data_IF_036804681951
#
_entry.id   IF_036804681951
#
_cell.length_a   1.000
_cell.length_b   1.000
_cell.length_c   1.000
_cell.angle_alpha   90.00
_cell.angle_beta   90.00
_cell.angle_gamma   90.00
#
_symmetry.space_group_name_H-M   'P 1'
#
loop_
_entity.id
_entity.type
_entity.pdbx_description
1 polymer ?
#
# COMPACT_ATOMS: atom_id res chain seq x y z
N UNK A 1 -6.92 -17.89 16.72
CA UNK A 1 -6.44 -16.88 18.04
C UNK A 1 -7.15 -15.25 17.66
N UNK A 2 -7.58 -14.81 18.56
CA UNK A 2 -8.62 -14.09 18.14
C UNK A 2 -7.85 -12.70 17.97
N UNK A 3 -6.35 -12.16 19.09
CA UNK A 3 -6.15 -11.12 18.77
C UNK A 3 -5.15 -10.75 17.57
N UNK A 4 -4.77 -12.03 16.66
CA UNK A 4 -4.01 -11.99 15.40
C UNK A 4 -5.22 -11.77 14.39
N UNK A 5 -6.36 -12.24 14.81
CA UNK A 5 -7.67 -11.62 13.79
C UNK A 5 -7.67 -9.93 13.67
N UNK A 6 -8.05 -9.95 14.97
CA UNK A 6 -7.90 -7.98 14.96
C UNK A 6 -6.96 -7.73 14.49
N UNK A 7 -5.42 -7.69 14.76
CA UNK A 7 -4.47 -7.31 14.36
C UNK A 7 -4.28 -7.65 13.03
N UNK A 8 -5.14 -8.46 12.74
CA UNK A 8 -4.97 -8.84 10.69
C UNK A 8 -6.16 -7.46 10.04
N UNK A 9 -7.18 -7.39 10.80
CA UNK A 9 -8.16 -6.53 10.09
C UNK A 9 -7.66 -4.74 11.02
N UNK A 10 -7.23 -4.62 11.49
CA UNK A 10 -7.03 -3.23 11.68
C UNK A 10 -6.33 -2.74 10.54
N UNK A 11 -4.88 -3.27 10.78
CA UNK A 11 -4.04 -3.22 9.49
C UNK A 11 -4.24 -3.30 8.56
N UNK A 12 -4.97 -4.23 7.92
CA UNK A 12 -5.60 -4.49 6.48
C UNK A 12 -6.71 -3.30 6.09
N UNK A 13 -7.44 -2.96 6.79
CA UNK A 13 -8.22 -1.88 6.63
C UNK A 13 -7.52 -0.79 6.81
N UNK A 14 -6.99 0.08 7.69
CA UNK A 14 -5.69 0.62 7.59
C UNK A 14 -5.34 1.09 5.85
N UNK A 15 -4.02 -0.19 5.88
CA UNK A 15 -4.20 -0.40 4.16
C UNK A 15 -4.93 0.30 3.20
N UNK A 16 -6.05 -0.38 3.12
CA UNK A 16 -7.38 -0.16 2.44
C UNK A 16 -7.71 1.25 2.45
N UNK A 17 -7.87 1.85 3.36
CA UNK A 17 -8.16 3.47 3.32
C UNK A 17 -7.54 4.25 2.88
N UNK A 18 -6.19 3.99 3.04
CA UNK A 18 -4.91 5.09 2.64
C UNK A 18 -4.65 4.62 1.26
N UNK A 19 -4.38 3.37 0.65
CA UNK A 19 -4.30 3.11 -0.46
C UNK A 19 -4.82 2.80 -1.34
N UNK A 20 -6.23 2.11 -0.89
CA UNK A 20 -6.90 2.36 -2.22
C UNK A 20 -8.36 3.27 -2.11
N UNK A 21 -8.59 3.52 -1.05
CA UNK A 21 -10.13 4.43 -1.09
C UNK A 21 -9.19 6.06 -1.59
N UNK A 22 -8.87 6.62 -0.65
CA UNK A 22 -7.97 7.48 -0.60
C UNK A 22 -7.38 7.86 -2.54
N UNK A 23 -6.75 7.04 -2.48
CA UNK A 23 -6.48 7.24 -4.06
C UNK A 23 -7.75 7.14 -5.00
N UNK A 24 -8.46 6.19 -5.14
CA UNK A 24 -9.93 6.47 -5.92
C UNK A 24 -10.40 7.51 -5.86
N UNK A 25 -10.41 8.11 -4.55
CA UNK A 25 -10.82 9.51 -4.82
C UNK A 25 -10.30 10.90 -4.93
N UNK A 26 -9.03 10.72 -4.62
CA UNK A 26 -8.08 11.97 -4.90
C UNK A 26 -7.12 11.84 -5.73
N UNK A 27 -6.81 10.89 -6.09
CA UNK A 27 -6.13 10.31 -7.60
C UNK A 27 -5.77 11.58 -8.18
N UNK A 28 -6.54 12.46 -8.88
CA UNK A 28 -7.22 13.03 -9.58
C UNK A 28 -7.02 14.22 -9.52
N UNK A 29 -6.54 14.78 -7.94
CA UNK A 29 -6.70 15.98 -7.14
C UNK A 29 -5.32 16.37 -8.01
N UNK A 30 -5.69 17.94 -7.66
CA UNK A 30 -4.15 18.90 -8.24
C UNK A 30 -2.91 18.40 -7.17
N UNK A 31 -2.84 18.36 -5.82
CA UNK A 31 -2.10 17.64 -5.32
C UNK A 31 -1.63 16.68 -5.57
N UNK A 32 -2.49 15.58 -5.54
CA UNK A 32 -2.04 14.19 -6.05
C UNK A 32 -0.77 14.24 -7.22
N UNK A 33 -0.96 14.90 -7.85
CA UNK A 33 -0.72 15.15 -9.74
C UNK A 33 0.57 15.31 -9.26
N UNK A 34 0.52 16.58 -8.62
CA UNK A 34 1.61 17.49 -8.44
C UNK A 34 2.98 16.64 -7.43
N UNK A 35 2.47 15.68 -6.76
CA UNK A 35 3.16 15.02 -5.68
C UNK A 35 3.70 13.66 -6.67
N UNK A 36 2.95 13.45 -7.76
CA UNK A 36 3.99 12.20 -8.42
C UNK A 36 4.84 12.56 -9.58
N UNK A 37 4.32 14.09 -10.18
CA UNK A 37 4.85 14.73 -10.93
C UNK A 37 6.42 15.26 -11.01
N UNK A 38 6.12 16.04 -9.39
CA UNK A 38 7.36 16.17 -8.47
C UNK A 38 8.31 15.32 -8.54
N UNK A 39 7.96 13.86 -8.27
CA UNK A 39 9.17 13.09 -8.16
C UNK A 39 9.91 12.72 -9.36
N UNK A 40 8.93 13.32 -10.83
CA UNK A 40 9.72 13.14 -11.92
C UNK A 40 8.84 11.99 -13.22
N UNK A 41 7.61 11.14 -12.38
CA UNK A 41 7.22 10.76 -13.03
C UNK A 41 5.97 11.97 -13.91
N UNK A 42 5.50 10.66 -15.04
CA UNK A 42 4.54 11.18 -15.69
C UNK A 42 3.30 11.59 -15.39
N UNK A 43 2.24 12.49 -15.53
CA UNK A 43 0.86 12.36 -15.50
C UNK A 43 0.25 11.38 -15.29
N UNK A 44 0.35 10.40 -16.53
CA UNK A 44 -0.51 9.22 -16.43
C UNK A 44 -0.38 8.16 -15.54
N UNK A 45 0.69 8.27 -14.95
CA UNK A 45 1.41 7.22 -13.93
C UNK A 45 0.36 7.51 -12.71
N UNK A 46 -0.20 8.58 -12.55
CA UNK A 46 -0.81 8.81 -11.25
C UNK A 46 -1.73 7.65 -11.60
N UNK A 47 -2.50 7.72 -12.71
CA UNK A 47 -3.77 6.75 -12.77
C UNK A 47 -3.41 5.26 -12.52
N UNK A 48 -2.21 4.83 -13.50
CA UNK A 48 -1.48 3.82 -13.10
C UNK A 48 -1.59 2.99 -11.73
N UNK A 49 -0.62 4.00 -11.21
CA UNK A 49 -0.96 3.63 -9.73
C UNK A 49 -1.65 3.64 -8.90
N UNK A 50 -3.16 4.29 -9.23
CA UNK A 50 -4.48 4.48 -8.58
C UNK A 50 -4.81 2.94 -8.71
N UNK A 51 -5.06 2.67 -10.01
CA UNK A 51 -5.61 1.64 -10.78
C UNK A 51 -4.97 0.01 -9.97
N UNK A 52 -3.61 0.02 -9.75
CA UNK A 52 -2.94 -1.04 -9.18
C UNK A 52 -3.00 -0.98 -7.74
N UNK A 53 -3.05 0.08 -6.74
CA UNK A 53 -2.93 -0.01 -5.43
C UNK A 53 -4.76 -0.21 -5.33
N UNK A 54 -5.43 0.15 -5.89
CA UNK A 54 -6.55 -0.23 -5.51
C UNK A 54 -7.58 -1.98 -5.60
N UNK A 55 -6.76 -2.41 -6.83
CA UNK A 55 -6.95 -3.78 -7.07
C UNK A 55 -5.77 -4.53 -5.99
N UNK A 56 -5.35 -3.95 -5.56
CA UNK A 56 -3.98 -4.60 -4.58
C UNK A 56 -4.98 -4.77 -3.64
N UNK A 57 -5.18 -3.48 -2.97
CA UNK A 57 -5.79 -3.57 -1.85
C UNK A 57 -7.12 -3.90 -1.58
N UNK A 58 -7.98 -4.23 -2.74
CA UNK A 58 -9.37 -5.15 -2.71
C UNK A 58 -9.10 -6.80 -3.01
N UNK A 59 -7.94 -6.81 -3.68
CA UNK A 59 -7.09 -8.31 -2.87
C UNK A 59 -6.85 -8.49 -1.81
N UNK A 60 -6.51 -7.56 -0.71
CA UNK A 60 -6.09 -7.73 0.88
C UNK A 60 -7.40 -8.21 1.36
N UNK A 61 -8.53 -7.27 1.24
CA UNK A 61 -9.98 -7.25 1.98
C UNK A 61 -11.16 -8.13 1.52
N UNK A 62 -10.45 -8.68 0.19
CA UNK A 62 -11.56 -9.93 -0.33
C UNK A 62 -11.36 -11.23 0.25
N UNK A 63 -12.06 -12.05 0.63
CA UNK A 63 -11.47 -12.98 1.66
C UNK A 63 -11.58 -14.30 0.80
N UNK A 64 -12.57 -14.35 -0.46
CA UNK A 64 -12.51 -15.37 -1.73
C UNK A 64 -11.13 -15.41 -2.40
N UNK A 65 -10.36 -14.44 -2.09
CA UNK A 65 -9.46 -14.12 -3.12
C UNK A 65 -8.29 -15.44 -2.88
N UNK A 66 -7.50 -15.62 -4.05
CA UNK A 66 -6.88 -17.29 -3.73
C UNK A 66 -5.12 -16.79 -2.95
N UNK A 67 -4.91 -17.59 -2.08
CA UNK A 67 -3.66 -17.05 -1.57
C UNK A 67 -2.67 -16.47 -2.78
N UNK A 68 -2.22 -16.79 -3.55
CA UNK A 68 -1.06 -16.78 -4.11
C UNK A 68 -1.86 -15.15 -4.71
N UNK A 69 -2.88 -14.87 -5.28
CA UNK A 69 -2.73 -13.22 -5.59
C UNK A 69 -2.74 -12.50 -4.70
N UNK A 70 -3.26 -12.81 -3.20
CA UNK A 70 -3.04 -12.14 -2.04
C UNK A 70 -1.12 -12.11 -2.02
N UNK A 71 -0.67 -13.30 -1.83
CA UNK A 71 1.21 -12.84 -2.00
C UNK A 71 1.83 -11.73 -3.23
N UNK A 72 0.94 -11.31 -3.92
CA UNK A 72 1.46 -10.77 -5.39
C UNK A 72 0.75 -9.54 -4.84
N UNK A 73 -0.27 -9.04 -4.03
CA UNK A 73 -0.49 -8.17 -4.11
C UNK A 73 0.02 -7.84 -2.60
N UNK A 74 0.19 -8.49 -1.71
CA UNK A 74 1.54 -7.77 -0.64
C UNK A 74 2.80 -7.43 -1.18
N UNK A 75 2.92 -8.40 -2.10
CA UNK A 75 4.53 -7.81 -2.62
C UNK A 75 4.53 -6.17 -3.37
N UNK A 76 3.46 -6.41 -4.27
CA UNK A 76 3.34 -5.20 -5.19
C UNK A 76 3.36 -4.03 -4.67
N UNK A 77 2.67 -3.86 -3.35
CA UNK A 77 2.20 -2.81 -2.30
C UNK A 77 3.73 -2.96 -1.73
N UNK A 78 4.33 -3.40 -1.11
CA UNK A 78 5.97 -3.32 -0.70
C UNK A 78 6.57 -3.06 -1.70
N UNK A 79 6.94 -3.08 -3.28
CA UNK A 79 7.46 -1.97 -3.94
C UNK A 79 7.07 -0.75 -4.26
N UNK A 80 5.56 -0.54 -4.26
CA UNK A 80 5.33 0.59 -4.50
C UNK A 80 5.81 1.68 -2.95
N UNK A 81 5.75 0.79 -1.95
CA UNK A 81 6.38 1.69 -0.97
C UNK A 81 7.54 1.76 -0.88
N UNK A 82 8.23 0.90 -1.49
CA UNK A 82 10.10 1.05 -1.25
C UNK A 82 10.20 2.29 -2.58
N UNK A 83 9.76 2.32 -3.57
CA UNK A 83 10.16 2.85 -4.47
C UNK A 83 9.90 4.59 -4.46
N UNK A 84 8.37 4.54 -3.50
CA UNK A 84 7.93 5.94 -3.42
C UNK A 84 9.13 6.26 -2.20
N UNK A 85 9.57 5.37 -1.24
CA UNK A 85 10.90 6.03 -0.54
C UNK A 85 11.73 6.36 -0.89
N UNK A 86 12.46 5.68 -1.85
CA UNK A 86 13.47 5.82 -2.68
C UNK A 86 13.67 7.24 -3.34
N UNK A 87 12.42 7.21 -3.93
CA UNK A 87 12.06 8.55 -5.14
C UNK A 87 12.14 9.82 -4.45
N UNK A 88 11.72 10.02 -2.75
CA UNK A 88 11.17 10.38 -2.39
C UNK A 88 12.73 10.84 -1.60
N UNK A 89 13.53 9.98 -1.34
CA UNK A 89 14.90 10.44 -1.05
C UNK A 89 15.89 10.91 -1.82
N UNK A 90 15.61 10.39 -3.11
CA UNK A 90 16.45 11.07 -4.51
C UNK A 90 16.20 12.40 -4.93
N UNK A 91 14.85 13.15 -4.87
CA UNK A 91 14.91 14.23 -5.18
C UNK A 91 14.22 15.40 -4.22
N UNK A 92 14.18 14.82 -2.66
CA UNK A 92 13.59 15.68 -1.60
C UNK A 92 15.01 15.75 -0.71
N UNK A 93 15.53 14.69 -0.50
CA UNK A 93 16.80 14.09 0.60
C UNK A 93 15.71 13.47 1.34
N UNK A 94 16.71 13.35 2.71
CA UNK A 94 16.31 12.62 3.87
C UNK A 94 14.95 13.86 4.58
N UNK A 95 13.47 13.51 4.72
CA UNK A 95 13.01 14.37 5.50
C UNK A 95 11.40 13.19 5.73
N UNK A 96 10.20 13.82 6.44
CA UNK A 96 9.23 13.38 6.47
C UNK A 96 8.56 12.56 5.16
N UNK A 97 8.67 13.25 4.18
CA UNK A 97 7.92 12.27 3.06
C UNK A 97 8.58 11.37 2.35
N UNK A 98 9.59 11.42 2.90
CA UNK A 98 10.62 9.92 2.47
C UNK A 98 10.41 8.81 3.57
N UNK A 99 10.02 9.13 4.83
CA UNK A 99 9.91 8.57 5.61
C UNK A 99 8.13 7.47 5.93
N UNK A 100 7.54 8.13 5.50
CA UNK A 100 6.21 8.10 5.60
C UNK A 100 5.93 6.67 4.90
N UNK A 101 6.30 6.42 3.18
CA UNK A 101 5.99 5.31 2.38
C UNK A 101 6.76 4.22 3.80
N UNK A 102 7.67 4.25 4.14
CA UNK A 102 8.34 3.21 5.23
C UNK A 102 7.54 3.02 6.54
N UNK A 103 6.49 4.01 7.32
CA UNK A 103 5.71 3.63 8.05
C UNK A 103 4.25 2.62 7.86
N UNK A 104 3.73 3.59 6.51
CA UNK A 104 3.19 2.39 5.85
C UNK A 104 3.24 1.16 5.58
N UNK A 105 4.56 0.81 4.98
CA UNK A 105 4.89 -0.75 4.97
C UNK A 105 5.09 -0.76 6.27
N UNK A 106 5.33 -0.80 7.19
CA UNK A 106 5.27 -1.70 8.21
C UNK A 106 4.20 -1.66 8.60
N UNK A 107 2.85 -1.09 8.73
CA UNK A 107 1.55 -1.58 8.43
C UNK A 107 1.30 -2.67 8.05
N UNK A 108 2.10 -2.54 6.51
CA UNK A 108 1.26 -3.35 5.76
C UNK A 108 2.19 -5.04 5.92
N UNK A 109 3.27 -4.79 6.60
CA UNK A 109 4.16 -6.48 7.23
C UNK A 109 3.05 -7.09 8.40
N UNK A 110 2.62 -5.86 9.22
CA UNK A 110 1.87 -6.40 10.44
C UNK A 110 0.48 -7.33 9.79
N UNK A 111 0.09 -6.69 8.40
CA UNK A 111 -1.19 -7.00 7.71
C UNK A 111 -0.86 -8.92 7.47
N UNK A 112 0.68 -8.70 6.54
CA UNK A 112 1.25 -9.95 5.93
C UNK A 112 1.15 -11.24 7.34
N UNK A 113 1.90 -10.81 8.32
CA UNK A 113 2.44 -11.61 9.18
C UNK A 113 1.41 -11.98 9.99
N UNK A 114 0.19 -11.44 9.96
CA UNK A 114 -0.82 -11.75 10.93
C UNK A 114 -1.59 -12.78 9.83
N UNK A 115 -1.67 -12.42 8.43
CA UNK A 115 -2.19 -12.88 7.32
C UNK A 115 -2.04 -14.63 7.78
N UNK A 116 -0.41 -14.90 7.45
CA UNK A 116 0.59 -15.91 7.36
C UNK A 116 -0.17 -16.83 8.45
N UNK A 117 -0.11 -16.21 10.20
CA UNK A 117 -0.77 -16.52 11.28
C UNK A 117 -1.91 -17.45 11.00
N UNK A 118 -3.12 -16.49 10.44
CA UNK A 118 -4.55 -16.92 10.48
C UNK A 118 -4.37 -18.10 9.39
N UNK A 119 -3.66 -18.45 8.39
CA UNK A 119 -3.96 -18.95 7.63
C UNK A 119 -2.78 -20.35 8.01
N UNK A 120 -1.46 -20.09 8.48
CA UNK A 120 -0.75 -21.80 8.74
C UNK A 120 -0.77 -21.52 10.13
N UNK A 121 -1.61 -22.44 10.69
CA UNK A 121 -1.82 -22.98 12.96
C UNK A 121 -0.80 -23.56 12.62
N UNK A 122 0.38 -23.44 12.96
CA UNK A 122 1.24 -24.24 13.34
C UNK A 122 1.59 -24.05 14.33
#
# INVERSE_FOLDING_TARGET
MKATKIIFWISTIIIFLFEGVMPALFSQDKKSIEGITHLGYPVYFVTVLTVFKVLGTLALIILQVPRRIKEWAYAGLTFDFLCASISYFIVDGIGFFAFFPLIILAILMVSYFSYHKLNNPV
#
